data_IF_394634616175
#
_entry.id   IF_394634616175
#
_cell.length_a   1.000
_cell.length_b   1.000
_cell.length_c   1.000
_cell.angle_alpha   90.00
_cell.angle_beta   90.00
_cell.angle_gamma   90.00
#
_symmetry.space_group_name_H-M   'P 1'
#
loop_
_entity.id
_entity.type
_entity.pdbx_description
1 polymer ?
#
# COMPACT_ATOMS: atom_id res chain seq x y z
N UNK A 1 -12.29 2.64 -10.03
CA UNK A 1 -12.57 0.86 -9.48
C UNK A 1 -12.41 0.49 -8.62
N UNK A 2 -13.25 -0.71 -8.16
CA UNK A 2 -12.67 -1.45 -6.64
C UNK A 2 -12.21 -2.68 -6.53
N UNK A 3 -11.85 -2.73 -7.86
CA UNK A 3 -10.88 -4.40 -8.44
C UNK A 3 -9.86 -3.88 -8.56
N UNK A 4 -9.50 -2.34 -9.23
CA UNK A 4 -7.96 -2.35 -9.22
C UNK A 4 -7.50 -1.62 -7.43
N UNK A 5 -8.23 -1.15 -6.75
CA UNK A 5 -7.98 -0.91 -5.26
C UNK A 5 -7.61 -2.04 -4.54
N UNK A 6 -8.37 -3.29 -5.13
CA UNK A 6 -8.00 -4.45 -3.86
C UNK A 6 -7.35 -4.89 -4.35
N UNK A 7 -6.94 -5.35 -5.73
CA UNK A 7 -5.54 -5.25 -6.10
C UNK A 7 -3.97 -5.04 -5.31
N UNK A 8 -4.22 -3.94 -6.03
CA UNK A 8 -3.45 -2.90 -5.13
C UNK A 8 -3.02 -2.76 -3.74
N UNK A 9 -3.91 -3.00 -2.98
CA UNK A 9 -4.13 -3.43 -1.51
C UNK A 9 -3.38 -4.41 -0.86
N UNK A 10 -3.57 -5.59 -2.20
CA UNK A 10 -2.69 -6.93 -2.24
C UNK A 10 -1.41 -6.92 -2.58
N UNK A 11 -1.02 -6.05 -3.89
CA UNK A 11 0.52 -5.94 -4.12
C UNK A 11 1.07 -5.42 -3.09
N UNK A 12 0.43 -4.04 -2.08
CA UNK A 12 1.26 -3.47 -1.55
C UNK A 12 1.45 -4.62 0.17
N UNK A 13 0.31 -5.39 0.61
CA UNK A 13 0.44 -6.22 1.61
C UNK A 13 1.43 -7.29 1.65
N UNK A 14 2.31 -7.53 0.36
CA UNK A 14 3.19 -8.21 -0.36
C UNK A 14 4.36 -7.92 0.01
N UNK A 15 4.70 -6.67 -0.80
CA UNK A 15 5.57 -6.04 -0.32
C UNK A 15 6.16 -5.23 1.24
N UNK A 16 5.23 -4.49 1.73
CA UNK A 16 4.94 -4.14 2.86
C UNK A 16 4.60 -4.79 4.36
N UNK A 17 4.43 -6.29 4.03
CA UNK A 17 3.54 -6.82 5.04
C UNK A 17 2.13 -6.45 5.71
N UNK A 18 1.91 -5.28 5.16
CA UNK A 18 0.42 -4.64 6.00
C UNK A 18 -0.04 -4.09 4.60
N UNK A 19 -1.83 -4.19 5.17
CA UNK A 19 -2.18 -3.63 3.99
C UNK A 19 -2.02 -2.17 3.82
N UNK A 20 -2.44 -1.31 3.11
CA UNK A 20 -2.69 0.36 2.85
C UNK A 20 -4.67 0.47 3.68
N UNK A 21 -5.01 -0.33 3.29
CA UNK A 21 -6.32 -0.26 4.10
C UNK A 21 -6.77 -1.84 4.51
N UNK A 22 -7.42 -2.03 6.06
CA UNK A 22 -7.62 -3.41 6.84
C UNK A 22 -8.78 -3.56 6.24
N UNK A 23 -9.33 -3.12 5.37
CA UNK A 23 -11.07 -3.70 5.09
C UNK A 23 -10.71 -3.87 3.61
N UNK A 24 -10.22 -4.98 3.20
CA UNK A 24 -9.87 -5.51 1.67
C UNK A 24 -11.32 -5.40 0.93
N UNK A 25 -12.27 -6.30 1.55
CA UNK A 25 -13.67 -6.62 1.06
C UNK A 25 -14.78 -5.39 1.68
N UNK A 26 -14.47 -4.71 2.76
CA UNK A 26 -15.35 -3.38 2.73
C UNK A 26 -14.64 -1.87 2.61
N UNK A 27 -15.04 -1.46 1.43
CA UNK A 27 -14.74 0.16 1.04
C UNK A 27 -15.75 0.31 1.77
N UNK A 28 -16.92 0.21 2.00
CA UNK A 28 -18.12 0.66 2.66
C UNK A 28 -18.13 1.69 4.17
N UNK A 29 -19.41 2.33 4.60
CA UNK A 29 -19.51 3.11 5.38
C UNK A 29 -19.05 2.45 6.81
N UNK A 30 -18.44 1.54 6.82
CA UNK A 30 -18.33 0.85 8.34
C UNK A 30 -16.44 0.20 8.46
N UNK A 31 -15.79 0.75 7.45
CA UNK A 31 -14.34 0.23 7.19
C UNK A 31 -13.51 1.36 8.09
N UNK A 32 -12.90 0.47 8.98
CA UNK A 32 -11.68 1.45 9.99
C UNK A 32 -11.27 2.34 9.24
N UNK A 33 -11.01 3.60 9.56
CA UNK A 33 -9.95 4.72 8.95
C UNK A 33 -9.02 4.35 7.96
N UNK A 34 -9.16 4.28 6.61
CA UNK A 34 -7.71 4.03 6.03
C UNK A 34 -6.37 4.84 6.17
N UNK A 35 -5.42 4.53 6.78
CA UNK A 35 -4.57 5.31 6.93
C UNK A 35 -4.42 6.36 5.85
N UNK A 36 -4.21 5.65 4.77
CA UNK A 36 -3.70 6.83 3.46
C UNK A 36 -4.50 6.33 2.26
N UNK A 37 -5.82 6.55 2.09
CA UNK A 37 -7.24 6.21 1.58
C UNK A 37 -6.77 6.64 -0.43
N UNK A 38 -6.33 8.17 0.12
CA UNK A 38 -5.80 8.57 -1.35
C UNK A 38 -4.51 7.78 -1.98
N UNK A 39 -3.28 7.56 -1.22
CA UNK A 39 -2.26 6.56 -2.08
C UNK A 39 -3.10 5.52 -2.60
N UNK A 40 -3.72 4.60 -2.07
CA UNK A 40 -4.18 3.60 -2.77
C UNK A 40 -5.37 3.93 -4.23
N UNK A 41 -5.69 4.95 -3.72
CA UNK A 41 -6.70 5.47 -4.99
C UNK A 41 -6.01 5.76 -6.54
N UNK A 42 -4.07 6.38 -5.80
CA UNK A 42 -3.30 6.85 -6.50
C UNK A 42 -3.22 5.61 -7.01
N UNK A 43 -2.63 4.64 -6.32
CA UNK A 43 -2.15 3.58 -6.89
C UNK A 43 -3.60 2.68 -7.87
N UNK A 44 -4.86 2.32 -7.56
CA UNK A 44 -5.22 1.89 -8.85
C UNK A 44 -5.59 3.12 -9.94
N UNK A 45 -5.76 4.19 -9.95
CA UNK A 45 -5.58 4.55 -11.28
C UNK A 45 -4.39 4.41 -12.13
N UNK A 46 -3.39 4.57 -11.14
CA UNK A 46 -2.01 4.16 -11.92
C UNK A 46 -2.18 2.65 -12.84
N UNK A 47 -2.82 1.97 -11.81
CA UNK A 47 -2.56 0.43 -12.42
C UNK A 47 -3.49 0.18 -13.94
N UNK A 48 -4.69 1.57 -13.65
CA UNK A 48 -5.63 1.27 -14.59
C UNK A 48 -4.77 1.74 -15.86
N UNK A 49 -4.27 3.01 -16.06
CA UNK A 49 -3.36 3.64 -17.08
C UNK A 49 -2.31 3.03 -17.74
N UNK A 50 -1.79 2.05 -16.82
CA UNK A 50 -0.94 0.63 -17.22
C UNK A 50 -1.54 -0.74 -17.71
N UNK A 51 -2.63 -0.18 -18.17
CA UNK A 51 -3.54 -1.33 -18.59
C UNK A 51 -3.51 -2.70 -17.90
N UNK A 52 -3.24 -2.73 -16.71
CA UNK A 52 -3.66 -3.49 -15.24
C UNK A 52 -1.85 -4.35 -15.39
N UNK A 53 -0.75 -3.66 -16.09
CA UNK A 53 0.52 -4.50 -15.87
C UNK A 53 0.72 -5.00 -14.57
N UNK A 54 0.63 -5.67 -13.85
CA UNK A 54 1.13 -6.05 -12.54
C UNK A 54 2.84 -6.37 -12.72
N UNK A 55 3.29 -6.23 -13.41
CA UNK A 55 4.80 -6.12 -13.30
C UNK A 55 5.14 -4.58 -13.35
N UNK A 56 4.54 -3.86 -13.90
CA UNK A 56 4.55 -2.38 -14.14
C UNK A 56 4.48 -1.85 -12.63
N UNK A 57 3.69 -2.14 -12.04
CA UNK A 57 3.22 -1.81 -10.36
C UNK A 57 4.41 -2.33 -9.39
N UNK A 58 4.76 -3.68 -10.01
CA UNK A 58 5.15 -3.92 -8.90
C UNK A 58 6.94 -3.39 -9.06
N UNK A 59 7.24 -2.90 -10.01
CA UNK A 59 8.41 -2.10 -10.63
C UNK A 59 8.58 -0.72 -10.20
N UNK A 60 7.34 -0.09 -10.11
CA UNK A 60 6.88 1.28 -9.53
C UNK A 60 6.99 1.06 -7.97
N UNK A 61 6.36 0.19 -7.55
CA UNK A 61 6.67 -0.01 -6.21
C UNK A 61 8.07 -0.15 -5.39
N UNK A 62 8.96 -0.85 -5.99
CA UNK A 62 9.78 -0.90 -5.66
C UNK A 62 11.09 -0.10 -6.11
N UNK A 63 10.62 0.81 -7.08
CA UNK A 63 11.56 1.95 -7.44
C UNK A 63 11.00 3.19 -6.76
N UNK A 64 9.79 2.82 -5.54
CA UNK A 64 9.21 4.02 -4.94
C UNK A 64 10.33 4.35 -3.66
N UNK A 65 10.52 5.86 -3.43
CA UNK A 65 10.63 6.21 -2.28
C UNK A 65 10.57 5.79 -1.11
N UNK A 66 9.37 5.20 -0.78
CA UNK A 66 8.67 4.52 0.09
C UNK A 66 9.41 3.34 0.49
N UNK A 67 9.63 2.14 -0.66
CA UNK A 67 9.81 1.08 -0.79
C UNK A 67 11.62 1.24 -0.14
N UNK A 68 12.13 2.17 -0.11
CA UNK A 68 13.66 2.07 -0.29
C UNK A 68 13.86 2.89 1.44
N UNK A 69 12.97 3.26 2.15
CA UNK A 69 12.70 3.65 3.55
C UNK A 69 12.57 2.70 4.15
N UNK A 70 11.62 1.69 3.48
CA UNK A 70 11.16 0.68 4.46
C UNK A 70 12.43 -1.04 4.19
N UNK A 71 13.03 -0.78 3.24
CA UNK A 71 14.73 -1.64 3.65
C UNK A 71 15.37 -1.18 4.50
N UNK A 72 15.14 -0.08 4.61
CA UNK A 72 16.13 0.91 5.86
C UNK A 72 15.94 0.41 6.65
N UNK A 73 15.04 -0.31 7.79
CA UNK A 73 14.65 -0.77 8.83
C UNK A 73 15.46 -0.68 9.70
N UNK A 74 15.34 0.35 10.40
CA UNK A 74 16.46 0.40 12.06
C UNK A 74 16.00 -0.23 12.72
N UNK A 75 16.16 -1.21 13.97
CA UNK A 75 15.52 -2.19 14.46
C UNK A 75 14.62 -1.35 15.77
N UNK A 76 15.43 -0.23 16.21
CA UNK A 76 15.15 0.54 17.17
C UNK A 76 13.82 1.42 17.22
N UNK A 77 13.16 1.37 15.82
CA UNK A 77 12.19 2.35 15.13
C UNK A 77 10.93 1.75 15.29
N UNK A 78 11.24 0.14 14.92
CA UNK A 78 9.93 -0.92 14.84
C UNK A 78 9.46 -1.20 16.60
N UNK A 79 10.05 -0.66 17.35
CA UNK A 79 9.74 -0.55 18.99
C UNK A 79 8.70 0.77 19.26
N UNK A 80 8.72 1.53 18.29
CA UNK A 80 7.45 2.93 18.40
C UNK A 80 7.02 2.66 18.09
N UNK A 81 6.42 2.62 16.51
CA UNK A 81 5.56 2.01 15.59
C UNK A 81 5.55 0.76 15.50
N UNK A 82 4.98 -0.19 16.19
CA UNK A 82 4.63 -1.82 15.86
C UNK A 82 3.53 -1.78 14.84
N UNK A 83 2.59 -0.97 14.06
CA UNK A 83 1.52 -0.78 13.23
C UNK A 83 2.18 -0.19 11.89
N UNK A 84 3.00 0.35 12.09
CA UNK A 84 3.55 1.03 10.95
C UNK A 84 2.40 2.09 10.27
N UNK A 85 1.85 2.70 10.91
CA UNK A 85 0.86 3.49 10.85
C UNK A 85 1.07 4.87 9.68
N UNK A 86 2.38 5.17 10.49
CA UNK A 86 2.94 6.46 9.39
C UNK A 86 3.75 6.57 8.60
N UNK A 87 3.53 4.84 7.75
CA UNK A 87 4.75 4.41 6.40
C UNK A 87 5.70 4.73 6.71
N UNK A 88 6.32 5.42 7.53
CA UNK A 88 8.39 5.33 7.50
C UNK A 88 8.91 4.40 8.09
N UNK A 89 8.40 3.04 7.77
CA UNK A 89 9.29 2.11 6.79
C UNK A 89 8.13 2.00 5.41
#
# INVERSE_FOLDING_TARGET
PLTARVAMNHVWLRHFGKPIVPSVFDFGRNGQPASHPALLDWLASEFMDRDWSMKSMHRLIVLSSVYRMESTNDAADAALDPDNRYLWR
#
